data_IF_816031992334
#
_entry.id   IF_816031992334
#
_cell.length_a   1.000
_cell.length_b   1.000
_cell.length_c   1.000
_cell.angle_alpha   90.00
_cell.angle_beta   90.00
_cell.angle_gamma   90.00
#
_symmetry.space_group_name_H-M   'P 1'
#
loop_
_entity.id
_entity.type
_entity.pdbx_description
1 polymer ?
#
# COMPACT_ATOMS: atom_id res chain seq x y z
N UNK A 1 42.92 83.40 -40.15
CA UNK A 1 42.84 82.53 -40.95
C UNK A 1 43.10 81.50 -39.96
N UNK A 2 41.97 80.72 -39.79
CA UNK A 2 41.63 80.03 -38.73
C UNK A 2 41.32 78.64 -39.95
N UNK A 3 42.30 77.74 -39.37
CA UNK A 3 42.47 76.01 -39.68
C UNK A 3 41.72 75.43 -38.58
N UNK A 4 40.85 74.71 -39.52
CA UNK A 4 39.70 73.60 -38.32
C UNK A 4 40.63 71.89 -38.62
N UNK A 5 40.93 71.07 -37.61
CA UNK A 5 41.39 70.03 -37.66
C UNK A 5 39.99 69.50 -37.78
N UNK A 6 40.31 67.94 -38.78
CA UNK A 6 39.08 67.08 -38.43
C UNK A 6 39.96 66.33 -37.59
N UNK A 7 39.54 65.62 -36.68
CA UNK A 7 39.66 64.69 -35.95
C UNK A 7 38.54 63.37 -36.33
N UNK A 8 39.12 62.29 -36.79
CA UNK A 8 38.42 61.04 -37.02
C UNK A 8 38.18 59.82 -35.91
N UNK A 9 37.14 60.14 -35.54
CA UNK A 9 37.13 58.76 -34.34
C UNK A 9 36.83 57.74 -35.15
N UNK A 10 37.39 56.44 -34.62
CA UNK A 10 37.68 55.29 -35.21
C UNK A 10 36.33 54.62 -34.05
N UNK A 11 35.35 54.32 -34.57
CA UNK A 11 34.70 53.39 -33.75
C UNK A 11 35.04 51.73 -33.87
N UNK A 12 35.62 51.38 -32.53
CA UNK A 12 35.61 49.75 -32.74
C UNK A 12 34.51 49.20 -32.35
N UNK A 13 33.51 48.56 -33.33
CA UNK A 13 32.85 47.30 -32.64
C UNK A 13 33.07 46.52 -32.03
N UNK A 14 32.93 46.19 -30.49
CA UNK A 14 33.07 44.98 -29.84
C UNK A 14 31.79 43.94 -29.82
N UNK A 15 31.95 42.89 -30.79
CA UNK A 15 30.98 42.02 -31.05
C UNK A 15 31.41 41.13 -29.06
N UNK A 16 30.25 40.80 -28.77
CA UNK A 16 30.33 40.20 -27.79
C UNK A 16 29.21 39.13 -28.24
N UNK A 17 29.92 37.66 -28.29
CA UNK A 17 29.24 36.35 -28.43
C UNK A 17 28.67 36.07 -27.40
N UNK A 18 27.13 35.38 -27.05
CA UNK A 18 26.53 34.96 -25.82
C UNK A 18 27.15 34.13 -25.47
N UNK A 19 28.01 33.66 -24.61
CA UNK A 19 28.21 32.33 -24.01
C UNK A 19 27.02 31.87 -23.21
N UNK A 20 26.13 31.24 -24.31
CA UNK A 20 24.68 30.18 -23.34
C UNK A 20 26.12 29.41 -22.12
N UNK A 21 25.72 30.12 -21.23
CA UNK A 21 25.66 29.03 -19.95
C UNK A 21 24.67 28.00 -20.17
N UNK A 22 24.93 26.74 -20.46
CA UNK A 22 24.05 25.32 -20.05
C UNK A 22 24.30 25.62 -18.26
N UNK A 23 22.99 25.81 -17.31
CA UNK A 23 22.38 25.57 -16.41
C UNK A 23 22.44 23.83 -16.38
N UNK A 24 23.35 23.49 -16.12
CA UNK A 24 23.16 21.97 -15.52
C UNK A 24 22.23 22.10 -13.92
N UNK A 25 21.05 21.55 -14.57
CA UNK A 25 20.33 21.55 -13.33
C UNK A 25 20.72 20.37 -12.80
N UNK A 26 21.41 20.96 -11.17
CA UNK A 26 21.98 20.26 -10.49
C UNK A 26 20.54 19.19 -9.94
N UNK A 27 20.04 18.09 -10.41
CA UNK A 27 18.87 17.37 -9.64
C UNK A 27 19.30 17.14 -8.27
N UNK A 28 18.36 17.34 -8.00
CA UNK A 28 19.07 17.42 -5.72
C UNK A 28 18.40 16.11 -6.02
N UNK A 29 19.36 15.56 -5.15
CA UNK A 29 18.55 13.95 -4.52
C UNK A 29 17.50 14.17 -3.80
N UNK A 30 16.54 13.35 -3.64
CA UNK A 30 15.46 12.91 -3.44
C UNK A 30 15.60 13.39 -1.79
N UNK A 31 14.84 14.47 -1.38
CA UNK A 31 15.45 14.46 0.20
C UNK A 31 13.83 13.25 1.02
N UNK A 32 15.09 12.18 1.89
CA UNK A 32 14.63 11.15 3.07
C UNK A 32 13.52 12.59 4.32
N UNK A 33 12.71 12.30 3.87
CA UNK A 33 11.64 12.74 5.03
C UNK A 33 12.02 12.00 6.79
N UNK A 34 11.91 10.66 6.68
CA UNK A 34 12.19 10.12 8.09
C UNK A 34 13.64 9.44 7.85
N UNK A 35 14.52 10.07 9.39
CA UNK A 35 15.99 9.52 9.51
C UNK A 35 15.78 7.73 9.23
N UNK A 36 16.94 6.85 8.99
CA UNK A 36 17.52 5.91 9.27
C UNK A 36 17.32 5.28 10.50
N UNK A 37 17.16 4.15 10.92
CA UNK A 37 16.68 3.69 12.48
C UNK A 37 17.65 2.32 12.72
N UNK A 38 17.80 1.92 14.25
CA UNK A 38 17.94 0.53 14.23
C UNK A 38 16.52 -0.05 13.97
N UNK A 39 16.64 -1.19 13.36
CA UNK A 39 15.31 -2.21 13.41
C UNK A 39 14.66 -2.37 14.82
N UNK A 40 13.21 -2.43 14.45
CA UNK A 40 12.69 -2.82 16.09
C UNK A 40 11.46 -3.91 15.59
N UNK A 41 11.13 -4.57 16.38
CA UNK A 41 10.45 -5.20 16.38
C UNK A 41 10.88 -6.99 15.60
N UNK A 42 9.96 -8.07 15.75
CA UNK A 42 10.06 -9.05 15.53
C UNK A 42 9.64 -9.85 13.55
N UNK A 43 11.03 -10.06 12.29
CA UNK A 43 10.89 -9.63 11.17
C UNK A 43 9.99 -10.79 10.88
N UNK A 44 8.84 -11.27 10.15
CA UNK A 44 7.97 -12.24 9.76
C UNK A 44 8.46 -12.63 8.28
N UNK A 45 7.59 -13.64 7.83
CA UNK A 45 7.88 -14.17 6.44
C UNK A 45 8.89 -15.25 6.41
N UNK A 46 8.40 -16.22 5.13
CA UNK A 46 9.15 -17.38 4.88
C UNK A 46 10.50 -16.91 5.02
N UNK A 47 10.86 -15.50 4.31
CA UNK A 47 12.66 -14.96 4.23
C UNK A 47 11.65 -13.69 5.26
N UNK A 48 12.05 -13.92 6.56
CA UNK A 48 12.00 -12.67 7.42
C UNK A 48 12.13 -11.19 7.35
N UNK A 49 11.01 -10.52 7.27
CA UNK A 49 11.33 -8.83 6.67
C UNK A 49 11.48 -8.49 5.81
N UNK A 50 10.98 -9.26 4.36
CA UNK A 50 11.67 -9.72 3.34
C UNK A 50 10.08 -8.93 2.56
N UNK A 51 10.37 -7.71 1.91
CA UNK A 51 8.82 -7.06 0.93
C UNK A 51 9.90 -6.92 -0.61
N UNK A 52 8.77 -7.78 -1.47
CA UNK A 52 8.89 -7.46 -2.95
C UNK A 52 8.61 -6.13 -4.12
N UNK A 53 9.67 -5.70 -4.47
CA UNK A 53 9.13 -4.57 -5.01
C UNK A 53 9.17 -4.55 -6.30
N UNK A 54 8.21 -5.16 -7.35
CA UNK A 54 8.25 -5.07 -8.82
C UNK A 54 7.39 -3.83 -9.39
N UNK A 55 8.67 -3.26 -10.07
CA UNK A 55 8.24 -2.39 -11.33
C UNK A 55 8.01 -3.02 -12.75
N UNK A 56 7.04 -2.38 -13.42
CA UNK A 56 7.00 -2.33 -14.90
C UNK A 56 6.36 -1.58 -15.35
N UNK A 57 7.85 -0.50 -15.76
CA UNK A 57 7.36 0.88 -16.31
C UNK A 57 6.60 0.41 -17.62
N UNK A 58 5.25 1.80 -17.98
CA UNK A 58 4.81 1.41 -19.02
C UNK A 58 3.68 0.49 -18.79
N UNK A 59 3.39 0.09 -17.30
CA UNK A 59 2.14 -0.68 -16.92
C UNK A 59 1.25 -0.17 -16.64
N UNK A 60 1.52 1.34 -16.59
CA UNK A 60 0.37 2.90 -16.65
C UNK A 60 0.91 3.88 -17.70
N UNK A 61 0.00 4.18 -17.98
CA UNK A 61 -0.12 5.56 -19.53
C UNK A 61 -1.03 6.79 -18.94
N UNK A 62 -1.76 6.66 -18.26
CA UNK A 62 -2.99 7.45 -18.42
C UNK A 62 -1.58 9.18 -18.24
N UNK A 63 -2.16 10.21 -19.80
CA UNK A 63 -1.77 11.28 -19.39
C UNK A 63 -2.17 12.46 -19.08
N UNK A 64 -3.35 11.66 -17.81
CA UNK A 64 -3.81 13.35 -17.09
C UNK A 64 -5.01 13.89 -17.73
N UNK A 65 -5.43 13.75 -18.99
CA UNK A 65 -6.51 14.29 -19.83
C UNK A 65 -7.86 13.61 -19.29
N UNK A 66 -8.25 14.47 -19.76
CA UNK A 66 -9.67 14.09 -19.55
C UNK A 66 -10.69 13.11 -20.47
N UNK A 67 -10.08 12.97 -21.39
CA UNK A 67 -10.28 12.10 -22.90
C UNK A 67 -10.23 10.84 -21.99
N UNK A 68 -9.62 10.48 -20.92
CA UNK A 68 -9.85 9.01 -20.68
C UNK A 68 -9.81 8.72 -19.21
N UNK A 69 -9.64 7.93 -18.76
CA UNK A 69 -10.01 7.67 -17.12
C UNK A 69 -8.76 7.09 -17.09
N UNK A 70 -7.93 7.26 -15.83
CA UNK A 70 -7.05 6.77 -15.24
C UNK A 70 -6.93 5.05 -15.31
N UNK A 71 -8.12 4.45 -15.04
CA UNK A 71 -8.62 3.38 -14.91
C UNK A 71 -9.52 2.44 -16.26
N UNK A 72 -8.85 3.21 -17.52
CA UNK A 72 -9.43 2.46 -18.78
C UNK A 72 -8.26 1.86 -18.91
N UNK A 73 -8.93 0.44 -19.83
CA UNK A 73 -7.67 -0.23 -19.91
C UNK A 73 -6.87 0.14 -21.42
N UNK A 74 -7.27 1.42 -22.41
CA UNK A 74 -6.32 1.77 -22.97
C UNK A 74 -4.96 3.02 -22.31
N UNK A 75 -5.49 2.75 -20.69
CA UNK A 75 -3.81 3.80 -20.01
C UNK A 75 -3.54 2.66 -19.31
N UNK A 76 -3.54 1.51 -19.58
CA UNK A 76 -3.16 0.13 -18.60
C UNK A 76 -2.71 -0.97 -19.64
N UNK A 77 -1.55 -1.53 -19.31
CA UNK A 77 -0.94 -2.65 -19.74
C UNK A 77 -1.36 -3.97 -18.71
N UNK A 78 -2.35 -4.30 -19.29
CA UNK A 78 -3.09 -6.11 -18.17
C UNK A 78 -1.71 -7.16 -18.45
N UNK A 79 -1.13 -6.91 -19.29
CA UNK A 79 -0.26 -8.04 -19.09
C UNK A 79 1.11 -7.77 -18.18
N UNK A 80 1.58 -6.48 -18.28
CA UNK A 80 2.37 -5.93 -17.53
C UNK A 80 1.91 -6.19 -16.03
N UNK A 81 0.90 -5.83 -15.75
CA UNK A 81 -0.09 -6.07 -14.52
C UNK A 81 -0.05 -7.00 -14.27
N UNK A 82 0.09 -8.13 -14.80
CA UNK A 82 0.15 -9.85 -14.35
C UNK A 82 1.54 -10.55 -14.47
N UNK A 83 1.92 -9.64 -15.19
CA UNK A 83 3.63 -9.70 -14.64
C UNK A 83 4.08 -9.11 -13.12
N UNK A 84 4.14 -8.15 -12.53
CA UNK A 84 3.91 -7.49 -11.42
C UNK A 84 3.09 -8.48 -10.61
N UNK A 85 2.10 -9.08 -10.49
CA UNK A 85 1.60 -10.05 -9.53
C UNK A 85 2.68 -11.10 -9.39
N UNK A 86 2.72 -12.01 -10.92
CA UNK A 86 4.03 -12.87 -10.71
C UNK A 86 5.16 -13.07 -10.45
N UNK A 87 5.75 -11.59 -10.37
CA UNK A 87 7.34 -11.55 -10.30
C UNK A 87 7.00 -11.07 -8.26
N UNK A 88 6.81 -10.64 -7.77
CA UNK A 88 5.83 -10.13 -6.74
C UNK A 88 6.10 -11.30 -5.92
N UNK A 89 5.23 -12.31 -6.38
CA UNK A 89 5.47 -13.19 -5.33
C UNK A 89 6.24 -14.14 -5.65
N UNK A 90 7.12 -14.49 -6.72
CA UNK A 90 7.97 -15.41 -7.00
C UNK A 90 8.94 -14.73 -5.76
N UNK A 91 9.76 -13.19 -6.08
CA UNK A 91 10.74 -12.31 -5.31
C UNK A 91 10.16 -12.56 -4.09
N UNK A 92 8.98 -12.32 -2.95
CA UNK A 92 8.76 -12.66 -1.70
C UNK A 92 9.15 -13.93 -1.36
N UNK A 93 8.74 -15.20 -1.99
CA UNK A 93 9.24 -16.51 -2.02
C UNK A 93 10.80 -17.05 -1.97
N UNK A 94 11.22 -16.78 -2.99
CA UNK A 94 12.05 -17.19 -4.05
C UNK A 94 11.86 -18.43 -4.82
N UNK A 95 10.84 -18.77 -4.89
CA UNK A 95 10.27 -19.71 -5.81
C UNK A 95 10.20 -19.13 -7.19
N UNK A 96 10.30 -20.19 -8.35
CA UNK A 96 10.67 -19.51 -10.00
C UNK A 96 9.29 -20.22 -10.37
N UNK A 97 7.97 -20.22 -9.93
CA UNK A 97 7.36 -20.45 -10.62
C UNK A 97 5.96 -19.51 -9.49
N UNK A 98 4.72 -19.39 -9.76
CA UNK A 98 3.85 -18.24 -9.26
C UNK A 98 3.09 -19.40 -8.64
N UNK A 99 2.73 -20.78 -9.49
CA UNK A 99 1.76 -21.90 -8.69
C UNK A 99 2.91 -22.52 -7.77
N UNK A 100 3.91 -22.62 -7.10
CA UNK A 100 5.02 -22.84 -6.40
C UNK A 100 4.84 -21.58 -5.19
N UNK A 101 4.69 -20.54 -5.84
CA UNK A 101 4.87 -18.88 -4.88
C UNK A 101 3.73 -19.26 -3.99
N UNK A 102 2.59 -19.47 -4.74
CA UNK A 102 1.38 -19.75 -3.74
C UNK A 102 1.41 -20.76 -3.36
N UNK A 103 1.83 -22.11 -3.65
CA UNK A 103 1.88 -23.41 -2.50
C UNK A 103 2.64 -22.56 -1.42
N UNK A 104 4.05 -22.06 -1.73
CA UNK A 104 4.66 -21.36 0.18
C UNK A 104 3.90 -20.34 0.87
N UNK A 105 3.44 -19.81 0.16
CA UNK A 105 2.40 -18.90 1.02
C UNK A 105 1.30 -19.71 2.05
N UNK A 106 0.89 -20.24 1.17
CA UNK A 106 -0.18 -20.76 1.88
C UNK A 106 0.21 -21.63 3.17
N UNK A 107 1.51 -22.72 2.48
CA UNK A 107 2.23 -23.61 3.66
C UNK A 107 2.81 -22.86 5.01
N UNK A 108 3.48 -21.58 4.27
CA UNK A 108 3.68 -21.35 5.68
C UNK A 108 2.67 -20.99 6.10
N UNK A 109 1.73 -19.97 5.85
CA UNK A 109 0.80 -19.38 6.67
C UNK A 109 0.30 -20.46 7.53
N UNK A 110 -0.40 -21.52 7.42
CA UNK A 110 -0.51 -22.59 8.34
C UNK A 110 0.03 -23.51 8.77
N UNK A 111 1.47 -23.45 8.73
CA UNK A 111 2.36 -23.91 9.66
C UNK A 111 2.30 -22.86 10.51
N UNK A 112 2.57 -21.68 10.58
CA UNK A 112 2.01 -20.52 11.66
C UNK A 112 0.87 -20.48 12.17
N UNK A 113 -0.06 -21.38 12.07
CA UNK A 113 -1.28 -21.87 12.72
C UNK A 113 -1.63 -22.74 12.88
N UNK A 114 -0.13 -23.91 13.03
CA UNK A 114 -0.48 -25.12 13.65
C UNK A 114 -0.68 -26.54 12.92
N UNK A 115 -0.47 -25.79 11.39
CA UNK A 115 -1.15 -26.92 10.55
C UNK A 115 -0.12 -27.45 9.43
N UNK A 116 1.03 -27.51 9.86
CA UNK A 116 2.32 -28.29 9.51
C UNK A 116 2.18 -29.39 8.04
N UNK A 117 2.78 -28.56 6.72
CA UNK A 117 2.69 -29.05 6.10
C UNK A 117 1.38 -28.83 4.84
N UNK A 118 0.23 -28.73 5.39
CA UNK A 118 -0.61 -27.99 4.86
C UNK A 118 -0.69 -26.69 3.70
N UNK A 119 -0.81 -26.61 2.39
CA UNK A 119 -0.89 -25.73 1.44
C UNK A 119 -3.07 -25.34 1.81
N UNK A 120 -2.84 -24.57 0.59
CA UNK A 120 -4.30 -24.52 0.09
C UNK A 120 -5.53 -25.53 0.36
N UNK A 121 -6.53 -25.54 1.07
CA UNK A 121 -7.77 -26.67 1.70
C UNK A 121 -8.96 -26.24 0.60
N UNK A 122 -9.29 -27.38 -0.48
CA UNK A 122 -10.44 -26.87 -1.38
C UNK A 122 -11.88 -26.94 -0.26
N UNK A 123 -12.31 -25.39 -1.04
CA UNK A 123 -13.42 -24.89 -0.14
C UNK A 123 -12.98 -23.78 0.63
N UNK A 124 -11.66 -23.77 1.57
CA UNK A 124 -11.26 -22.28 2.24
C UNK A 124 -11.60 -21.51 1.54
N UNK A 125 -12.30 -20.45 2.47
CA UNK A 125 -13.21 -18.52 1.93
C UNK A 125 -11.18 -18.25 1.86
N UNK A 126 -10.97 -16.85 0.59
CA UNK A 126 -10.59 -16.02 0.59
C UNK A 126 -11.17 -14.70 0.47
N UNK A 127 -10.74 -13.97 1.55
CA UNK A 127 -11.48 -12.61 1.11
C UNK A 127 -10.19 -11.19 0.74
N UNK A 128 -10.42 -10.90 -0.16
CA UNK A 128 -9.31 -9.63 -0.81
C UNK A 128 -10.14 -8.23 -0.04
N UNK A 129 -9.45 -7.66 0.64
CA UNK A 129 -9.61 -6.06 1.29
C UNK A 129 -8.88 -5.56 -0.09
N UNK A 130 -9.58 -4.63 -0.59
CA UNK A 130 -9.70 -3.86 -1.62
C UNK A 130 -9.54 -2.02 -0.83
N UNK A 131 -9.20 -1.24 -1.76
CA UNK A 131 -9.42 0.20 -1.20
C UNK A 131 -10.04 0.76 -2.33
N UNK A 132 -11.29 1.16 -1.74
CA UNK A 132 -12.22 2.13 -2.78
C UNK A 132 -12.44 3.33 -1.54
N UNK A 133 -11.50 4.01 -0.93
CA UNK A 133 -12.25 5.13 0.03
C UNK A 133 -12.44 6.32 -0.46
N UNK A 134 -12.55 6.28 -2.01
CA UNK A 134 -12.95 7.52 -2.63
C UNK A 134 -14.01 7.21 -3.24
N UNK A 135 -14.93 6.34 -3.09
CA UNK A 135 -16.38 5.91 -4.09
C UNK A 135 -17.58 6.36 -2.93
N UNK A 136 -18.63 6.90 -3.41
CA UNK A 136 -19.51 7.06 -2.73
C UNK A 136 -20.95 6.99 -3.45
N UNK A 137 -21.01 5.98 -4.70
CA UNK A 137 -21.52 5.48 -5.27
C UNK A 137 -21.11 4.03 -6.34
N UNK A 138 -21.81 3.69 -6.98
CA UNK A 138 -21.90 2.53 -7.89
C UNK A 138 -20.91 2.98 -9.45
N UNK A 139 -21.02 3.95 -9.36
CA UNK A 139 -20.59 5.04 -10.54
C UNK A 139 -18.94 5.32 -10.91
N UNK A 140 -18.31 5.09 -11.68
CA UNK A 140 -17.03 5.41 -11.87
C UNK A 140 -16.71 6.70 -11.19
N UNK A 141 -15.48 6.89 -10.52
CA UNK A 141 -14.65 7.66 -9.82
C UNK A 141 -13.40 7.93 -10.65
N UNK A 142 -13.05 9.30 -10.69
CA UNK A 142 -12.12 9.63 -11.46
C UNK A 142 -10.66 9.76 -9.87
N UNK A 143 -11.59 9.80 -8.85
CA UNK A 143 -10.39 9.36 -7.60
C UNK A 143 -9.56 8.09 -7.44
N UNK A 144 -8.54 8.27 -6.45
CA UNK A 144 -7.91 7.14 -6.41
C UNK A 144 -8.41 6.33 -6.13
N UNK A 145 -8.14 4.84 -6.35
CA UNK A 145 -8.60 3.39 -5.85
C UNK A 145 -8.25 2.24 -6.42
N UNK A 146 -8.59 1.20 -5.72
CA UNK A 146 -7.80 -0.18 -5.95
C UNK A 146 -8.11 0.08 -7.66
N UNK A 147 -7.04 -0.09 -8.32
CA UNK A 147 -6.77 -0.34 -9.51
C UNK A 147 -7.64 -1.81 -10.64
N UNK A 148 -8.57 -1.62 -11.15
CA UNK A 148 -9.02 -2.57 -11.68
C UNK A 148 -8.56 -3.63 -12.66
N UNK A 149 -6.92 -3.10 -13.48
CA UNK A 149 -6.44 -4.53 -13.75
C UNK A 149 -5.24 -5.18 -13.19
N UNK A 150 -5.06 -4.40 -11.95
CA UNK A 150 -4.22 -5.38 -10.57
C UNK A 150 -5.16 -6.22 -9.83
N UNK A 151 -6.22 -5.53 -9.93
CA UNK A 151 -7.28 -6.15 -8.92
C UNK A 151 -7.26 -8.00 -9.65
N UNK A 152 -7.66 -7.52 -11.11
CA UNK A 152 -7.68 -8.53 -12.22
C UNK A 152 -6.95 -9.65 -12.03
N UNK A 153 -5.64 -9.25 -12.39
CA UNK A 153 -4.50 -9.58 -12.00
C UNK A 153 -4.02 -10.50 -10.79
N UNK A 154 -4.42 -10.37 -10.22
CA UNK A 154 -4.55 -10.68 -8.51
C UNK A 154 -5.63 -12.08 -8.73
N UNK A 155 -7.45 -11.58 -9.09
CA UNK A 155 -7.74 -12.55 -9.39
C UNK A 155 -7.19 -13.74 -10.12
N UNK A 156 -7.04 -13.59 -10.92
CA UNK A 156 -6.34 -14.40 -12.16
C UNK A 156 -5.17 -15.49 -11.59
N UNK A 157 -4.48 -14.96 -10.98
CA UNK A 157 -3.37 -15.38 -9.99
C UNK A 157 -3.76 -16.28 -8.81
N UNK A 158 -4.87 -16.65 -8.27
CA UNK A 158 -5.78 -16.72 -7.58
C UNK A 158 -6.33 -18.11 -8.24
N UNK A 159 -7.25 -18.03 -9.34
CA UNK A 159 -7.91 -19.30 -9.91
C UNK A 159 -7.05 -19.89 -10.41
N UNK A 160 -6.27 -19.22 -11.42
CA UNK A 160 -5.65 -20.05 -12.61
C UNK A 160 -4.47 -20.77 -12.13
N UNK A 161 -3.50 -19.97 -11.04
CA UNK A 161 -2.13 -20.46 -10.54
C UNK A 161 -2.36 -21.51 -9.09
N UNK A 162 -2.87 -20.78 -8.35
CA UNK A 162 -3.47 -21.12 -6.43
C UNK A 162 -4.29 -22.22 -6.88
N UNK A 163 -5.13 -22.10 -7.83
CA UNK A 163 -6.33 -23.27 -7.92
C UNK A 163 -7.38 -22.90 -6.94
N UNK A 164 -7.64 -22.07 -6.44
CA UNK A 164 -8.56 -21.60 -5.73
C UNK A 164 -9.75 -21.22 -6.52
N UNK A 165 -10.76 -22.15 -6.34
CA UNK A 165 -12.06 -21.81 -7.05
C UNK A 165 -13.36 -20.44 -6.26
N UNK A 166 -13.38 -19.85 -7.59
CA UNK A 166 -13.62 -18.48 -7.90
C UNK A 166 -14.90 -18.22 -6.80
N UNK A 167 -16.03 -19.10 -6.61
CA UNK A 167 -16.93 -18.99 -5.45
C UNK A 167 -16.15 -19.21 -4.24
N UNK A 168 -14.80 -19.40 -3.74
CA UNK A 168 -14.33 -19.28 -2.28
C UNK A 168 -13.71 -17.78 -2.49
N UNK A 169 -13.77 -17.26 -3.27
CA UNK A 169 -12.91 -15.71 -3.02
C UNK A 169 -14.24 -14.61 -3.02
N UNK A 170 -13.65 -13.81 -2.43
CA UNK A 170 -14.92 -12.35 -2.34
C UNK A 170 -13.83 -11.53 -1.70
N UNK A 171 -14.29 -10.23 -3.01
CA UNK A 171 -13.52 -9.42 -2.99
C UNK A 171 -14.15 -8.15 -2.20
N UNK A 172 -13.95 -7.30 -0.94
CA UNK A 172 -14.84 -6.45 0.04
C UNK A 172 -14.18 -5.64 0.14
N UNK A 173 -15.11 -3.92 0.04
CA UNK A 173 -14.82 -2.91 0.14
C UNK A 173 -16.09 -2.83 1.09
N UNK A 174 -16.22 -2.94 2.86
CA UNK A 174 -17.32 -2.70 3.18
C UNK A 174 -17.72 -1.13 3.51
N UNK A 175 -17.12 -0.25 3.56
CA UNK A 175 -17.11 1.26 3.62
C UNK A 175 -17.63 2.42 3.48
N UNK A 176 -17.56 1.31 1.76
CA UNK A 176 -17.51 2.16 0.12
C UNK A 176 -18.24 1.66 -0.84
N UNK A 177 -18.31 2.01 -2.09
CA UNK A 177 -18.86 1.10 -2.96
C UNK A 177 -17.46 0.78 -3.98
N UNK A 178 -17.70 -0.56 -4.45
CA UNK A 178 -17.16 -1.15 -5.80
C UNK A 178 -17.67 -0.82 -6.79
N UNK A 179 -17.12 0.18 -7.57
CA UNK A 179 -17.51 0.79 -8.83
C UNK A 179 -17.75 0.37 -10.22
N UNK A 180 -18.91 0.53 -10.72
CA UNK A 180 -19.13 -0.15 -12.27
C UNK A 180 -17.90 -0.86 -12.80
N UNK A 181 -16.93 0.31 -13.43
CA UNK A 181 -15.39 -0.31 -14.11
C UNK A 181 -14.64 -1.94 -13.53
N UNK A 182 -14.37 -1.15 -12.22
CA UNK A 182 -13.62 -2.77 -11.18
C UNK A 182 -14.85 -3.65 -11.41
N UNK A 183 -15.96 -3.23 -11.17
CA UNK A 183 -16.50 -4.74 -10.97
C UNK A 183 -16.79 -5.30 -12.11
N UNK A 184 -17.96 -4.94 -13.09
CA UNK A 184 -17.50 -5.24 -14.58
C UNK A 184 -16.63 -6.06 -15.20
N UNK A 185 -15.32 -5.23 -15.13
CA UNK A 185 -14.26 -5.81 -15.48
C UNK A 185 -13.84 -7.06 -14.23
N UNK A 186 -14.04 -7.18 -13.51
CA UNK A 186 -13.66 -8.59 -12.79
C UNK A 186 -14.57 -9.62 -12.94
N UNK A 187 -15.94 -9.52 -12.71
CA UNK A 187 -16.84 -10.34 -12.96
C UNK A 187 -16.88 -10.83 -13.87
N UNK A 188 -17.08 -10.52 -15.19
CA UNK A 188 -17.19 -10.49 -16.68
C UNK A 188 -16.26 -11.73 -16.95
N UNK A 189 -14.87 -12.35 -15.99
CA UNK A 189 -14.23 -12.90 -16.21
C UNK A 189 -13.89 -14.10 -15.49
N UNK A 190 -14.85 -13.79 -13.97
CA UNK A 190 -14.92 -14.73 -13.32
C UNK A 190 -16.19 -14.59 -12.66
N UNK A 191 -17.21 -14.66 -12.77
CA UNK A 191 -18.49 -14.78 -12.21
C UNK A 191 -18.50 -15.21 -11.24
N UNK A 192 -18.11 -16.18 -10.60
CA UNK A 192 -18.10 -16.70 -9.28
C UNK A 192 -17.74 -16.29 -8.40
N UNK A 193 -16.91 -15.40 -8.85
CA UNK A 193 -16.62 -14.39 -7.14
C UNK A 193 -17.37 -13.18 -6.90
N UNK A 194 -17.44 -13.46 -5.02
CA UNK A 194 -18.50 -12.75 -4.72
C UNK A 194 -17.81 -11.04 -4.46
N UNK A 195 -18.52 -9.72 -5.01
CA UNK A 195 -18.07 -8.71 -4.44
C UNK A 195 -19.35 -8.33 -3.16
N UNK A 196 -18.61 -7.67 -2.29
CA UNK A 196 -19.14 -7.20 -0.85
C UNK A 196 -18.86 -5.66 -0.66
N UNK A 197 -20.03 -4.82 -0.73
CA UNK A 197 -19.53 -3.32 -0.89
C UNK A 197 -20.46 -2.88 0.29
N UNK A 198 -20.51 -1.78 0.82
CA UNK A 198 -21.56 -1.06 1.71
C UNK A 198 -22.74 -1.22 1.18
N UNK A 199 -23.29 -0.99 -0.14
CA UNK A 199 -24.91 -1.12 -0.26
C UNK A 199 -25.25 -2.22 -0.88
N UNK A 200 -24.53 -2.50 -1.07
CA UNK A 200 -24.77 -3.79 -2.17
C UNK A 200 -26.07 -3.18 -3.63
N UNK A 201 -26.31 -4.54 -4.15
CA UNK A 201 -27.11 -4.24 -5.85
C UNK A 201 -25.91 -3.97 -6.45
N UNK A 202 -26.47 -4.24 -7.87
CA UNK A 202 -26.22 -4.01 -9.46
C UNK A 202 -24.72 -5.51 -9.31
N UNK A 203 -25.18 -6.69 -8.86
CA UNK A 203 -24.74 -7.53 -8.17
C UNK A 203 -23.66 -7.85 -7.22
N UNK A 204 -23.33 -6.67 -6.31
CA UNK A 204 -22.82 -6.63 -5.20
C UNK A 204 -23.69 -7.33 -4.11
N UNK A 205 -22.92 -7.52 -3.02
CA UNK A 205 -23.56 -8.32 -2.13
C UNK A 205 -23.45 -6.66 -0.74
N UNK A 206 -24.69 -6.83 -0.04
CA UNK A 206 -24.68 -5.26 1.39
C UNK A 206 -23.87 -5.95 2.34
N UNK A 207 -22.41 -5.75 2.35
CA UNK A 207 -21.63 -5.80 4.06
C UNK A 207 -22.97 -6.19 4.84
N UNK A 208 -22.52 -7.19 5.74
CA UNK A 208 -22.53 -7.18 6.80
C UNK A 208 -21.97 -7.99 7.99
N UNK A 209 -22.32 -7.54 9.32
CA UNK A 209 -21.09 -7.61 10.50
C UNK A 209 -21.72 -8.30 11.07
N UNK A 210 -20.31 -9.03 12.28
CA UNK A 210 -20.17 -9.85 12.89
C UNK A 210 -20.32 -8.89 14.44
N UNK A 211 -21.45 -8.29 14.95
CA UNK A 211 -20.92 -7.30 15.96
C UNK A 211 -20.53 -8.02 17.43
N UNK A 212 -19.87 -6.89 17.93
CA UNK A 212 -18.78 -7.52 18.85
C UNK A 212 -17.52 -7.95 18.63
N UNK A 213 -17.29 -8.80 17.11
CA UNK A 213 -16.21 -9.51 17.15
C UNK A 213 -14.74 -8.88 17.21
N UNK A 214 -14.56 -7.61 17.55
CA UNK A 214 -13.76 -6.96 18.12
C UNK A 214 -13.68 -5.47 19.02
N UNK A 215 -12.76 -5.74 20.01
CA UNK A 215 -12.97 -5.31 21.14
C UNK A 215 -12.32 -3.73 21.30
N UNK A 216 -11.48 -3.59 20.64
CA UNK A 216 -10.22 -2.87 20.94
C UNK A 216 -9.43 -2.45 22.59
N UNK A 217 -8.05 -2.14 22.29
CA UNK A 217 -7.01 -2.26 23.33
C UNK A 217 -7.65 -0.81 24.08
N UNK A 218 -7.68 -0.40 23.58
CA UNK A 218 -8.52 1.35 24.16
C UNK A 218 -9.79 1.53 23.82
N UNK A 219 -10.84 1.32 24.16
CA UNK A 219 -12.26 1.50 23.73
C UNK A 219 -12.84 2.55 24.41
N UNK A 220 -13.25 3.74 23.95
CA UNK A 220 -13.64 5.05 24.94
C UNK A 220 -14.93 4.63 24.96
N UNK A 221 -16.11 3.45 24.43
CA UNK A 221 -17.06 3.12 24.24
C UNK A 221 -17.66 3.50 23.22
N UNK A 222 -17.37 4.13 22.12
CA UNK A 222 -17.59 4.99 20.85
C UNK A 222 -17.41 4.18 19.73
N UNK A 223 -16.44 2.80 19.82
CA UNK A 223 -15.88 2.78 18.75
C UNK A 223 -16.64 1.60 18.24
N UNK A 224 -16.84 1.34 17.21
CA UNK A 224 -17.75 0.23 16.31
C UNK A 224 -17.24 -1.26 16.49
N UNK A 225 -17.61 -2.04 17.12
CA UNK A 225 -17.25 -3.47 17.18
C UNK A 225 -17.40 -4.60 16.15
N UNK A 226 -18.73 -4.03 15.38
CA UNK A 226 -18.76 -5.03 14.30
C UNK A 226 -17.63 -5.49 12.94
N UNK A 227 -17.43 -6.36 12.44
CA UNK A 227 -16.61 -6.62 12.18
C UNK A 227 -17.03 -6.91 10.92
N UNK A 228 -16.74 -6.79 9.46
CA UNK A 228 -17.63 -6.95 7.78
C UNK A 228 -17.53 -9.03 8.02
N UNK A 229 -18.12 -9.40 7.96
CA UNK A 229 -18.68 -10.91 7.80
C UNK A 229 -17.52 -11.53 6.56
N UNK A 230 -17.52 -10.94 5.61
CA UNK A 230 -17.02 -11.19 4.68
C UNK A 230 -15.15 -11.54 5.11
N UNK A 231 -14.56 -10.91 6.10
CA UNK A 231 -13.45 -11.60 6.42
C UNK A 231 -13.67 -12.16 7.90
N UNK A 232 -14.39 -12.17 9.10
CA UNK A 232 -14.50 -12.97 9.93
C UNK A 232 -14.79 -14.57 9.30
N UNK A 233 -15.53 -14.52 8.37
CA UNK A 233 -16.17 -16.02 7.77
C UNK A 233 -14.91 -16.31 6.29
N UNK A 234 -13.52 -15.69 6.44
CA UNK A 234 -13.12 -15.97 5.60
C UNK A 234 -11.78 -16.78 6.34
N UNK A 235 -11.26 -17.95 5.31
CA UNK A 235 -10.48 -18.57 6.32
C UNK A 235 -9.07 -18.05 6.14
N UNK A 236 -8.80 -17.33 4.94
CA UNK A 236 -7.49 -16.29 4.30
C UNK A 236 -7.44 -15.03 4.14
N UNK A 237 -7.36 -13.51 4.16
CA UNK A 237 -7.16 -12.41 3.81
C UNK A 237 -6.31 -11.98 3.12
N UNK A 238 -6.41 -11.31 1.93
CA UNK A 238 -5.37 -10.86 1.66
C UNK A 238 -5.75 -9.35 1.46
N UNK A 239 -4.56 -8.79 1.96
CA UNK A 239 -5.10 -7.14 2.45
C UNK A 239 -4.38 -6.43 0.87
N UNK A 240 -5.04 -5.94 -0.08
CA UNK A 240 -4.54 -4.79 -1.07
C UNK A 240 -4.85 -3.33 -0.99
N UNK A 241 -3.99 -2.43 -0.48
CA UNK A 241 -3.78 -1.44 -0.10
C UNK A 241 -3.43 -0.46 -1.49
N UNK A 242 -3.52 0.96 -1.07
CA UNK A 242 -3.02 1.50 -2.25
C UNK A 242 -1.92 2.92 -1.76
N UNK A 243 -0.57 2.74 -2.63
CA UNK A 243 0.36 3.51 -2.54
C UNK A 243 0.04 5.44 -2.36
N UNK A 244 -0.39 5.38 -1.51
CA UNK A 244 -1.13 6.88 -1.72
C UNK A 244 -1.02 7.58 0.30
N UNK A 245 -0.77 8.73 -0.47
CA UNK A 245 -0.74 9.37 1.47
C UNK A 245 -1.93 9.80 2.09
N UNK A 246 -2.12 10.10 3.19
CA UNK A 246 -3.38 11.05 3.91
C UNK A 246 -3.16 11.91 4.66
N UNK A 247 -3.54 12.62 4.70
CA UNK A 247 -3.67 13.89 6.21
C UNK A 247 -4.52 13.36 7.32
N UNK A 248 -3.92 13.41 8.05
CA UNK A 248 -4.09 13.19 9.61
C UNK A 248 -3.09 11.77 10.03
N UNK A 249 -2.65 11.18 8.93
CA UNK A 249 -1.92 9.49 9.15
C UNK A 249 -1.40 9.52 8.22
N UNK A 250 -0.39 10.52 7.73
CA UNK A 250 0.75 10.05 6.41
C UNK A 250 0.10 9.64 5.42
N UNK A 251 0.49 8.30 5.72
CA UNK A 251 -0.32 7.38 4.92
C UNK A 251 -1.65 6.93 4.91
N UNK A 252 -1.87 6.01 3.93
CA UNK A 252 -2.99 5.06 3.30
C UNK A 252 -2.43 3.97 2.68
N UNK A 253 -1.99 2.75 4.19
CA UNK A 253 -1.14 1.63 3.35
C UNK A 253 -2.00 0.68 3.47
N UNK A 254 -1.09 -0.61 4.06
CA UNK A 254 -2.03 -1.82 4.50
C UNK A 254 -2.63 -1.62 5.93
N UNK A 255 -1.54 -0.98 6.92
CA UNK A 255 -2.43 -0.71 8.02
C UNK A 255 -3.69 -0.06 7.80
N UNK A 256 -3.89 0.94 7.86
CA UNK A 256 -4.93 2.08 7.49
C UNK A 256 -6.03 1.22 6.72
N UNK A 257 -5.71 0.11 5.52
CA UNK A 257 -6.61 0.08 5.10
C UNK A 257 -7.67 -0.72 5.37
N UNK A 258 -7.19 -1.41 6.82
CA UNK A 258 -8.27 -2.05 7.47
C UNK A 258 -9.46 -0.84 8.14
N UNK A 259 -9.12 -0.03 8.25
CA UNK A 259 -10.69 0.69 8.80
C UNK A 259 -11.48 0.84 8.24
N UNK A 260 -11.85 0.25 6.93
CA UNK A 260 -12.87 -0.22 6.32
C UNK A 260 -13.49 -1.41 6.56
N UNK A 261 -13.50 -1.78 7.83
CA UNK A 261 -13.83 -3.09 7.73
C UNK A 261 -14.83 -3.57 8.89
N UNK A 262 -14.98 -2.42 9.82
CA UNK A 262 -15.61 -2.16 11.04
C UNK A 262 -17.22 -1.97 10.37
N UNK A 263 -18.06 -2.00 10.82
CA UNK A 263 -19.41 -1.92 10.80
C UNK A 263 -19.75 0.11 11.09
N UNK A 264 -20.33 0.48 9.87
CA UNK A 264 -20.40 2.09 9.92
C UNK A 264 -21.64 2.92 10.48
N UNK A 265 -20.89 3.59 10.73
CA UNK A 265 -22.14 4.68 11.39
C UNK A 265 -21.24 5.88 11.80
N UNK A 266 -22.01 7.12 11.89
CA UNK A 266 -21.38 8.27 11.55
C UNK A 266 -20.60 8.74 13.48
N UNK A 267 -21.09 8.43 13.91
CA UNK A 267 -20.46 8.15 15.06
C UNK A 267 -18.83 7.45 15.10
N UNK A 268 -19.17 5.69 14.92
CA UNK A 268 -17.68 5.18 14.81
C UNK A 268 -17.02 6.18 13.62
N UNK A 269 -16.90 6.70 12.27
CA UNK A 269 -16.35 7.44 11.74
C UNK A 269 -15.40 8.76 12.52
N UNK A 270 -16.45 9.33 12.81
CA UNK A 270 -16.11 10.32 13.76
C UNK A 270 -14.52 10.26 14.96
N UNK A 271 -15.13 9.13 15.95
CA UNK A 271 -14.07 8.48 16.77
C UNK A 271 -12.62 7.55 16.16
N UNK A 272 -13.18 6.79 15.37
CA UNK A 272 -12.06 6.39 14.95
C UNK A 272 -10.73 7.23 14.52
N UNK A 273 -11.51 8.33 13.77
CA UNK A 273 -10.16 9.66 13.48
C UNK A 273 -9.86 10.49 14.57
N UNK A 274 -10.60 10.56 15.42
CA UNK A 274 -10.07 11.04 16.82
C UNK A 274 -9.07 10.73 17.43
N UNK A 275 -9.17 9.11 17.43
CA UNK A 275 -7.25 8.31 17.96
C UNK A 275 -6.45 7.91 17.15
N UNK A 276 -6.29 8.46 15.67
CA UNK A 276 -5.70 8.49 15.07
C UNK A 276 -4.52 9.71 14.91
N UNK A 277 -5.09 10.73 15.18
CA UNK A 277 -4.53 12.10 14.66
C UNK A 277 -3.34 12.80 16.08
N UNK A 278 -2.84 11.75 16.72
CA UNK A 278 -2.89 12.33 18.46
C UNK A 278 -1.27 12.16 18.82
N UNK A 279 -0.18 12.01 17.48
CA UNK A 279 1.09 11.38 17.79
C UNK A 279 1.71 12.98 17.41
N UNK A 280 1.41 13.81 17.01
CA UNK A 280 1.92 15.03 16.27
C UNK A 280 2.90 15.97 16.83
N UNK A 281 3.01 15.19 18.47
CA UNK A 281 3.85 16.07 19.50
C UNK A 281 4.97 14.44 19.82
N UNK A 282 5.54 13.62 18.80
CA UNK A 282 6.14 12.94 19.09
C UNK A 282 5.91 12.05 20.31
N UNK A 283 5.07 12.06 21.36
CA UNK A 283 4.75 11.36 22.47
C UNK A 283 4.05 10.40 21.66
N UNK A 284 4.26 8.86 22.24
CA UNK A 284 3.72 7.50 22.03
C UNK A 284 2.69 7.27 22.27
N UNK A 285 1.34 6.62 21.61
CA UNK A 285 -0.61 6.81 21.53
C UNK A 285 -0.39 5.39 21.64
N UNK A 286 -1.49 4.85 21.96
CA UNK A 286 -2.43 3.79 21.36
C UNK A 286 -2.97 4.35 20.08
N UNK A 287 -2.29 3.06 19.27
CA UNK A 287 -2.93 3.67 17.59
C UNK A 287 -3.95 1.81 17.21
N UNK A 288 -5.34 2.50 17.37
CA UNK A 288 -6.50 1.41 16.77
C UNK A 288 -6.14 0.45 15.61
N UNK A 289 -4.89 0.98 14.46
CA UNK A 289 -4.45 0.43 13.53
C UNK A 289 -3.95 -1.02 13.44
N UNK A 290 -3.21 -0.97 15.22
CA UNK A 290 -2.32 -2.20 15.63
C UNK A 290 -3.32 -3.31 16.41
N UNK A 291 -4.46 -2.76 16.63
CA UNK A 291 -5.84 -3.58 17.07
C UNK A 291 -5.95 -4.22 15.74
N UNK A 292 -6.04 -3.82 14.88
CA UNK A 292 -6.75 -4.25 13.06
C UNK A 292 -5.49 -4.97 12.55
N UNK A 293 -4.17 -4.89 12.65
CA UNK A 293 -2.96 -5.27 12.44
C UNK A 293 -2.97 -6.51 13.05
N UNK A 294 -3.27 -6.92 14.15
CA UNK A 294 -3.31 -7.80 15.26
C UNK A 294 -4.11 -8.90 15.43
N UNK A 295 -5.15 -8.61 15.25
CA UNK A 295 -6.66 -9.20 15.12
C UNK A 295 -7.05 -10.12 14.72
N UNK A 296 -7.37 -11.29 15.18
CA UNK A 296 -7.17 -12.70 14.46
C UNK A 296 -8.06 -12.72 13.45
N UNK A 297 -9.41 -11.73 13.18
CA UNK A 297 -10.49 -12.10 11.92
C UNK A 297 -9.44 -11.11 10.75
N UNK A 298 -8.78 -10.32 11.03
CA UNK A 298 -8.35 -9.50 10.06
C UNK A 298 -6.59 -9.63 9.58
N UNK A 299 -5.66 -8.90 10.28
CA UNK A 299 -4.04 -8.85 10.21
C UNK A 299 -3.69 -10.64 10.90
N UNK A 300 -4.30 -11.44 11.58
CA UNK A 300 -4.11 -12.62 12.43
C UNK A 300 -4.19 -13.60 11.50
N UNK A 301 -5.17 -13.43 9.99
CA UNK A 301 -5.83 -14.36 8.75
C UNK A 301 -5.21 -13.66 7.53
N UNK A 302 -4.17 -12.63 7.79
CA UNK A 302 -3.87 -11.99 6.70
C UNK A 302 -2.53 -12.65 5.84
N UNK A 303 -2.43 -13.36 4.94
CA UNK A 303 -2.04 -14.33 4.22
C UNK A 303 -1.11 -13.69 3.12
N UNK A 304 -1.15 -12.42 2.63
CA UNK A 304 -0.47 -11.58 2.01
C UNK A 304 -0.86 -10.21 2.16
N UNK A 305 0.11 -9.57 1.79
CA UNK A 305 -0.29 -7.59 2.07
C UNK A 305 0.39 -7.66 1.01
N UNK A 306 0.19 -6.40 -0.11
CA UNK A 306 -0.29 -6.17 -1.21
C UNK A 306 -0.27 -4.69 -1.07
N UNK A 307 0.46 -3.35 -1.72
CA UNK A 307 0.40 -2.06 -1.74
C UNK A 307 0.10 -2.27 -3.38
N UNK A 308 -0.94 -1.98 -4.03
CA UNK A 308 -0.90 -1.08 -5.64
C UNK A 308 -0.54 0.06 -5.52
N UNK A 309 0.49 -0.17 -6.22
CA UNK A 309 1.56 1.21 -6.82
C UNK A 309 0.96 1.18 -7.90
N UNK A 310 0.52 0.81 -9.39
CA UNK A 310 0.16 1.28 -10.32
C UNK A 310 0.03 2.35 -11.00
N UNK A 311 -0.59 3.10 -9.94
CA UNK A 311 -0.70 4.94 -9.60
C UNK A 311 0.06 5.20 -8.27
N UNK A 312 0.08 6.69 -8.02
CA UNK A 312 0.41 6.88 -6.27
C UNK A 312 -0.24 8.20 -6.38
N UNK A 313 -0.49 8.54 -5.05
CA UNK A 313 -1.16 9.83 -5.33
C UNK A 313 -0.50 10.60 -3.84
N UNK A 314 0.15 11.70 -3.75
CA UNK A 314 0.39 12.52 -2.25
C UNK A 314 -0.75 12.63 -1.72
N UNK A 315 -1.79 12.58 -1.97
CA UNK A 315 -3.17 12.76 -0.95
C UNK A 315 -4.24 11.82 -1.03
N UNK A 316 -5.16 12.16 0.08
CA UNK A 316 -6.10 11.18 0.25
C UNK A 316 -7.09 10.65 -0.69
N UNK A 317 -7.45 11.53 -1.16
CA UNK A 317 -8.35 11.80 -2.70
C UNK A 317 -7.81 12.73 -3.75
N UNK A 318 -8.57 13.18 -5.05
CA UNK A 318 -8.34 13.03 -5.99
C UNK A 318 -7.78 12.20 -7.53
N UNK A 319 -7.72 12.59 -8.53
CA UNK A 319 -7.17 11.74 -9.11
C UNK A 319 -5.69 11.47 -9.18
N UNK A 320 -5.24 10.07 -10.06
CA UNK A 320 -4.05 9.75 -9.35
C UNK A 320 -3.02 11.40 -10.12
N UNK A 321 -1.22 11.92 -8.90
CA UNK A 321 -0.66 11.91 -9.38
C UNK A 321 0.11 12.91 -7.94
N UNK A 322 1.27 13.27 -8.51
CA UNK A 322 1.32 13.90 -9.66
C UNK A 322 2.53 12.65 -10.06
N UNK A 323 2.72 12.65 -11.41
CA UNK A 323 4.11 12.16 -12.07
C UNK A 323 5.28 11.86 -10.73
N UNK A 324 6.04 10.40 -11.26
CA UNK A 324 6.88 10.85 -9.94
C UNK A 324 8.64 10.56 -10.06
N UNK A 325 9.04 11.36 -9.88
CA UNK A 325 10.25 12.69 -10.59
C UNK A 325 11.29 11.63 -9.94
N UNK A 326 11.84 10.70 -8.69
CA UNK A 326 12.47 9.84 -8.10
C UNK A 326 12.76 9.18 -8.96
N UNK A 327 14.13 8.54 -8.89
CA UNK A 327 14.55 7.32 -8.97
C UNK A 327 13.51 6.23 -8.78
N UNK A 328 13.19 5.05 -9.57
CA UNK A 328 13.41 4.93 -10.93
C UNK A 328 12.50 4.89 -11.82
N UNK A 329 11.78 5.85 -11.34
CA UNK A 329 10.43 6.20 -12.42
C UNK A 329 10.54 7.12 -13.26
N UNK A 330 11.45 8.41 -12.67
CA UNK A 330 12.11 9.70 -14.12
C UNK A 330 11.13 9.73 -14.72
N UNK A 331 10.10 10.26 -13.70
CA UNK A 331 8.72 10.88 -14.60
C UNK A 331 7.52 10.29 -14.83
N UNK A 332 7.29 9.31 -14.43
CA UNK A 332 6.65 8.10 -14.98
C UNK A 332 5.78 7.83 -13.80
N UNK A 333 4.47 6.91 -13.81
CA UNK A 333 3.51 6.59 -12.92
C UNK A 333 4.55 5.15 -12.26
N UNK A 334 4.63 5.45 -10.96
CA UNK A 334 5.14 3.90 -10.45
C UNK A 334 4.61 2.71 -10.93
N UNK A 335 4.38 2.80 -11.31
CA UNK A 335 4.29 0.63 -12.14
C UNK A 335 4.38 0.46 -11.70
N UNK A 336 3.45 0.04 -10.30
CA UNK A 336 4.25 -1.32 -9.15
C UNK A 336 3.72 -2.03 -8.49
N UNK A 337 4.12 -3.37 -7.95
CA UNK A 337 3.28 -3.85 -7.03
C UNK A 337 4.15 -4.13 -5.85
N UNK A 338 4.32 -4.20 -4.66
CA UNK A 338 4.68 -3.96 -3.28
C UNK A 338 3.80 -5.31 -2.63
N UNK A 339 4.67 -6.28 -2.13
CA UNK A 339 4.33 -7.38 -1.05
C UNK A 339 4.99 -8.20 0.14
N UNK A 340 4.50 -8.20 0.67
CA UNK A 340 5.21 -8.98 2.25
C UNK A 340 4.06 -9.82 2.84
N UNK A 341 4.78 -10.71 3.18
CA UNK A 341 4.27 -11.47 4.77
C UNK A 341 4.31 -10.56 6.13
N UNK A 342 5.30 -10.20 5.93
CA UNK A 342 5.01 -8.84 6.91
C UNK A 342 4.61 -7.61 7.31
N UNK A 343 3.36 -7.48 7.83
CA UNK A 343 2.63 -6.44 8.06
C UNK A 343 3.53 -5.06 7.85
N UNK A 344 4.20 -4.89 9.19
CA UNK A 344 5.12 -3.45 9.33
C UNK A 344 5.73 -3.11 8.30
N UNK A 345 6.90 -4.30 7.69
CA UNK A 345 7.78 -4.03 6.94
C UNK A 345 7.35 -3.42 5.52
N UNK A 346 6.26 -3.85 5.37
CA UNK A 346 5.36 -3.33 3.78
C UNK A 346 5.26 -1.88 3.78
N UNK A 347 4.32 -1.70 4.98
CA UNK A 347 4.15 -0.22 5.16
C UNK A 347 5.18 0.65 5.39
N UNK A 348 6.17 0.30 6.03
CA UNK A 348 7.81 1.02 6.06
C UNK A 348 8.39 1.26 4.85
N UNK A 349 8.23 0.01 4.12
CA UNK A 349 9.18 0.36 2.06
C UNK A 349 8.01 1.27 1.82
N UNK A 350 6.68 1.34 1.83
CA UNK A 350 5.40 2.21 1.53
C UNK A 350 5.79 4.03 1.89
N UNK A 351 5.59 3.76 3.03
CA UNK A 351 6.26 5.41 3.63
C UNK A 351 7.46 5.87 3.10
N UNK A 352 8.36 4.88 3.41
CA UNK A 352 10.15 5.65 2.81
C UNK A 352 9.79 6.02 1.23
N UNK A 353 8.93 5.18 0.18
CA UNK A 353 8.63 5.58 -1.32
C UNK A 353 8.19 6.98 -1.46
N UNK A 354 6.99 6.82 -0.12
CA UNK A 354 6.18 7.82 -0.21
C UNK A 354 6.60 9.37 0.09
N UNK A 355 7.34 9.49 1.22
CA UNK A 355 7.88 10.41 1.79
C UNK A 355 9.33 10.82 1.07
N UNK A 356 9.83 9.69 0.22
CA UNK A 356 10.98 10.43 -0.85
C UNK A 356 10.57 10.83 -1.62
N UNK A 357 9.53 10.63 -2.43
CA UNK A 357 9.00 11.37 -3.52
C UNK A 357 7.84 12.49 -3.31
N UNK A 358 7.43 12.61 -2.29
CA UNK A 358 6.62 13.72 -1.87
C UNK A 358 6.76 14.23 -0.18
N UNK A 359 8.13 15.17 -0.03
CA UNK A 359 8.61 15.36 1.20
C UNK A 359 7.98 16.33 1.88
N UNK A 360 6.85 16.72 0.93
CA UNK A 360 6.07 18.12 1.61
C UNK A 360 4.58 16.92 1.93
N UNK A 361 4.62 15.88 1.99
CA UNK A 361 3.16 15.11 1.92
C UNK A 361 2.54 15.12 3.62
N UNK A 362 1.04 15.62 3.46
CA UNK A 362 0.78 16.05 4.85
C UNK A 362 1.08 14.95 5.95
N UNK A 363 1.55 15.27 7.14
CA UNK A 363 1.60 14.13 8.30
C UNK A 363 2.71 13.13 8.15
N UNK A 364 3.22 13.63 7.00
CA UNK A 364 4.88 13.07 6.79
C UNK A 364 5.35 12.35 8.28
N UNK A 365 5.67 13.02 8.92
CA UNK A 365 6.64 13.13 10.29
C UNK A 365 6.14 11.83 11.14
N UNK A 366 4.53 11.61 11.27
CA UNK A 366 4.02 10.60 12.10
C UNK A 366 3.44 9.98 11.37
N UNK A 367 4.16 9.21 10.14
CA UNK A 367 3.44 8.02 9.23
C UNK A 367 3.80 7.01 9.37
N UNK A 368 4.86 6.64 10.20
CA UNK A 368 5.28 5.36 11.00
C UNK A 368 5.45 5.08 12.36
N UNK A 369 4.38 6.31 12.86
CA UNK A 369 4.39 5.78 14.56
C UNK A 369 3.64 4.37 14.95
N UNK A 370 2.73 4.07 13.89
CA UNK A 370 1.47 2.93 13.98
C UNK A 370 2.33 1.85 13.78
N UNK A 371 3.45 2.09 13.05
CA UNK A 371 4.30 0.82 12.75
C UNK A 371 5.32 0.27 13.63
N UNK A 372 5.76 1.35 14.81
CA UNK A 372 6.51 1.37 15.95
C UNK A 372 5.92 0.62 17.13
N UNK A 373 4.53 0.90 16.87
CA UNK A 373 3.56 0.64 17.95
C UNK A 373 3.32 -0.81 17.76
N UNK A 374 3.23 -1.54 16.64
CA UNK A 374 2.90 -2.38 16.11
C UNK A 374 4.70 -3.52 16.08
N UNK A 375 5.36 -3.00 15.99
CA UNK A 375 6.86 -3.96 15.53
C UNK A 375 7.11 -3.97 16.97
N UNK A 376 6.86 -2.81 18.18
CA UNK A 376 6.39 -3.61 19.69
C UNK A 376 5.27 -3.50 20.21
N UNK A 377 4.25 -4.24 19.89
CA UNK A 377 3.05 -4.55 20.57
C UNK A 377 2.99 -5.21 21.40
N UNK A 378 4.33 -5.72 22.02
CA UNK A 378 4.27 -7.09 23.33
C UNK A 378 4.57 -5.92 24.29
N UNK A 379 5.31 -5.27 23.84
CA UNK A 379 6.23 -3.87 25.07
C UNK A 379 6.04 -2.30 24.22
N UNK A 380 4.64 -1.90 24.32
CA UNK A 380 4.37 -0.82 23.20
C UNK A 380 4.62 0.68 23.96
N UNK A 381 5.10 1.26 23.20
CA UNK A 381 6.38 2.95 23.54
C UNK A 381 5.11 3.56 24.32
N UNK A 382 3.57 3.49 23.93
CA UNK A 382 2.97 4.19 24.28
C UNK A 382 2.33 3.26 25.57
N UNK A 383 2.71 2.36 26.27
CA UNK A 383 2.90 1.35 27.21
C UNK A 383 0.89 0.90 27.19
N UNK A 384 0.18 0.67 25.69
CA UNK A 384 -0.58 -0.46 25.58
C UNK A 384 -0.42 -1.36 25.57
N UNK A 385 -1.25 -2.57 26.15
CA UNK A 385 -1.11 -3.52 26.23
C UNK A 385 -2.18 -3.92 25.22
N UNK A 386 -1.99 -4.49 23.85
CA UNK A 386 -2.70 -4.74 23.24
C UNK A 386 -3.32 -5.73 22.92
N UNK A 387 -4.69 -5.66 23.25
CA UNK A 387 -5.62 -7.22 22.98
C UNK A 387 -6.47 -6.67 22.76
N UNK A 388 -7.12 -6.83 20.85
CA UNK A 388 -7.94 -6.35 19.84
C UNK A 388 -9.14 -7.68 20.51
N UNK A 389 -8.88 -8.91 20.94
CA UNK A 389 -10.14 -10.10 21.09
C UNK A 389 -10.69 -9.38 22.42
N UNK A 390 -10.08 -8.79 23.49
CA UNK A 390 -10.36 -8.32 25.11
C UNK A 390 -10.67 -9.76 25.95
N UNK A 391 -9.67 -11.01 25.37
CA UNK A 391 -9.47 -12.30 25.57
C UNK A 391 -8.47 -12.72 26.99
N UNK A 392 -7.67 -11.62 27.00
CA UNK A 392 -6.53 -11.35 28.23
C UNK A 392 -4.92 -11.83 27.13
N UNK A 393 -4.92 -11.88 26.50
CA UNK A 393 -4.27 -12.63 25.66
C UNK A 393 -3.82 -10.81 24.58
N UNK A 394 -2.25 -10.44 25.32
CA UNK A 394 -1.67 -9.07 25.07
C UNK A 394 -1.22 -9.71 23.11
N UNK A 395 -1.16 -8.91 22.40
CA UNK A 395 -0.76 -9.25 20.99
C UNK A 395 1.10 -8.98 21.26
N UNK A 396 1.87 -9.84 20.64
CA UNK A 396 3.32 -9.32 20.30
C UNK A 396 3.97 -9.22 19.28
N UNK A 397 5.13 -8.52 18.65
CA UNK A 397 5.33 -8.05 17.82
C UNK A 397 4.73 -8.36 16.82
N UNK A 398 4.63 -7.39 15.62
CA UNK A 398 3.67 -7.48 14.83
C UNK A 398 4.29 -8.13 13.11
N UNK A 399 5.72 -7.68 13.28
CA UNK A 399 6.75 -7.55 11.95
C UNK A 399 7.94 -6.59 12.57
N UNK A 400 8.65 -6.07 11.55
CA UNK A 400 9.65 -5.53 11.70
C UNK A 400 9.43 -3.83 10.92
N UNK A 401 10.06 -2.70 11.64
CA UNK A 401 9.83 -1.42 11.58
C UNK A 401 11.39 -0.96 11.11
N UNK A 402 11.71 -0.71 10.19
CA UNK A 402 13.20 0.06 9.76
C UNK A 402 12.65 0.98 8.22
N UNK A 403 13.47 1.89 8.49
CA UNK A 403 13.52 3.08 7.60
C UNK A 403 15.18 2.64 6.15
N UNK A 404 15.08 2.90 5.64
CA UNK A 404 15.90 2.80 4.31
C UNK A 404 17.36 3.80 4.36
N UNK A 405 18.28 3.27 4.55
CA UNK A 405 19.91 4.24 4.26
C UNK A 405 19.53 5.32 3.79
N UNK A 406 19.29 5.53 2.74
CA UNK A 406 18.83 6.66 2.12
C UNK A 406 17.81 6.40 0.59
N UNK A 407 16.96 7.44 0.05
CA UNK A 407 16.37 7.18 -1.27
C UNK A 407 17.00 6.77 -2.35
N UNK A 408 18.21 6.90 -2.77
CA UNK A 408 19.27 6.59 -3.44
C UNK A 408 19.63 5.09 -3.69
N UNK A 409 20.00 4.41 -2.92
CA UNK A 409 19.89 3.07 -2.15
C UNK A 409 19.55 2.10 -2.15
N UNK A 410 18.41 2.67 -0.88
CA UNK A 410 17.12 1.52 -0.89
C UNK A 410 17.35 0.75 0.16
N UNK A 411 18.55 0.16 0.42
CA UNK A 411 19.19 -0.65 1.21
C UNK A 411 18.63 -0.55 2.83
N UNK A 412 17.95 -1.85 3.33
CA UNK A 412 17.55 -2.17 4.67
C UNK A 412 18.69 -2.76 5.64
N UNK A 413 18.82 -3.30 6.65
CA UNK A 413 19.86 -3.67 7.31
C UNK A 413 20.48 -5.02 6.84
N UNK A 414 18.71 -5.80 6.30
CA UNK A 414 19.39 -6.86 5.66
C UNK A 414 20.67 -7.29 4.40
N UNK A 415 19.65 -5.81 3.62
CA UNK A 415 20.40 -5.80 2.05
C UNK A 415 21.75 -5.06 2.66
N UNK A 416 22.26 -4.95 3.58
CA UNK A 416 23.43 -4.59 3.84
C UNK A 416 24.33 -6.04 4.88
N UNK A 417 23.95 -6.66 4.29
CA UNK A 417 24.26 -8.36 5.27
C UNK A 417 24.15 -8.62 6.80
N UNK A 418 23.02 -7.62 7.55
CA UNK A 418 22.89 -7.96 8.35
C UNK A 418 21.48 -9.24 8.71
N UNK A 419 21.58 -9.45 9.78
CA UNK A 419 20.59 -11.15 10.33
C UNK A 419 18.89 -10.26 10.52
N UNK A 420 19.03 -9.04 10.55
CA UNK A 420 17.99 -8.54 11.66
C UNK A 420 17.08 -7.54 9.90
N UNK A 421 16.06 -6.81 10.76
CA UNK A 421 15.21 -5.62 9.87
C UNK A 421 14.93 -6.21 8.55
N UNK A 422 14.77 -5.13 7.84
CA UNK A 422 14.23 -5.67 6.69
C UNK A 422 15.03 -5.96 5.49
N UNK A 423 14.50 -6.67 4.07
CA UNK A 423 15.04 -6.64 3.39
C UNK A 423 14.04 -6.79 1.80
N UNK A 424 15.02 -5.39 1.14
CA UNK A 424 13.90 -5.37 -0.06
C UNK A 424 14.36 -6.20 -1.36
N UNK A 425 13.80 -6.55 -1.98
CA UNK A 425 14.32 -7.33 -3.42
C UNK A 425 12.97 -6.53 -4.15
N UNK A 426 14.02 -5.70 -4.99
CA UNK A 426 13.46 -5.22 -5.98
C UNK A 426 13.73 -5.73 -7.47
N UNK A 427 12.92 -5.88 -8.30
CA UNK A 427 13.11 -6.39 -9.55
C UNK A 427 12.03 -5.64 -10.69
N UNK A 428 12.89 -5.09 -11.74
CA UNK A 428 12.34 -3.98 -12.74
C UNK A 428 11.94 -5.02 -14.20
N UNK A 429 10.96 -4.81 -14.85
CA UNK A 429 10.66 -5.87 -16.01
C UNK A 429 11.86 -4.56 -17.15
N UNK A 430 12.16 -5.70 -17.37
CA UNK A 430 13.21 -4.95 -18.38
C UNK A 430 12.59 -5.21 -20.06
#
# INVERSE_FOLDING_TARGET
>A
MRTTNLIKTAVIAIFTLPVAVHAQTVQQAPKQCLAPNTPVGTPRGIHPGRVAWSHAPGAATWDGSKASAWFDDSCNDYTLCRWLVAATLRNLTGEKSEKRAWRAVFTYFNTQRGKQGKSYGKGEKIAIKINNNNTYSHEDSREINASPQMLLALLESLVEEAGVPQQCITVAEPSRFITDYLYNKCHSRYPGIRFVDNSGGDGRMKAEYSEGAIRFSKDNGRLARGLATAFTEAYYVINMALLKGHVGQGVTLCGKNWYGCTSINADWRKNAHNNFDQNRNGTPKYMTFVDFMGHKDLGGKTLLWLIDGLYGCKNVGGEPGPLWTMEPFNGQWPCSLIGSLDPVAIDMVGIDLLTSQFPDMPDADYSDMYLIEAAQAGNAPSGTAYDPEGDGTPLKSLGVAEHWNNATDRQYSRNLGKEEGIELVYEKKK
#
